data_IF_989352058567
#
_entry.id   IF_989352058567
#
_cell.length_a   1.000
_cell.length_b   1.000
_cell.length_c   1.000
_cell.angle_alpha   90.00
_cell.angle_beta   90.00
_cell.angle_gamma   90.00
#
_symmetry.space_group_name_H-M   'P 1'
#
loop_
_entity.id
_entity.type
_entity.pdbx_description
1 polymer ?
#
# COMPACT_ATOMS: atom_id res chain seq x y z
N UNK A 1 -12.11 61.56 -3.49
CA UNK A 1 -12.04 60.51 -3.29
C UNK A 1 -11.13 59.57 -3.33
N UNK A 2 -10.67 59.03 -3.19
CA UNK A 2 -9.52 57.55 -3.53
C UNK A 2 -10.50 56.76 -3.48
N UNK A 3 -11.26 55.76 -4.86
CA UNK A 3 -11.67 54.48 -4.56
C UNK A 3 -10.79 53.67 -4.35
N UNK A 4 -10.25 53.16 -3.52
CA UNK A 4 -9.57 51.62 -3.24
C UNK A 4 -10.28 50.20 -3.89
N UNK A 5 -9.34 50.38 -4.92
CA UNK A 5 -9.93 49.13 -5.93
C UNK A 5 -9.44 47.91 -5.14
N UNK A 6 -10.08 46.76 -4.67
CA UNK A 6 -9.41 45.57 -3.93
C UNK A 6 -8.63 44.78 -5.56
N UNK A 7 -7.64 44.61 -5.35
CA UNK A 7 -6.83 43.73 -6.44
C UNK A 7 -7.14 42.19 -5.75
N UNK A 8 -8.16 41.84 -7.14
CA UNK A 8 -8.39 40.34 -6.62
C UNK A 8 -7.41 39.08 -6.88
N UNK A 9 -7.14 38.15 -6.29
CA UNK A 9 -6.54 37.27 -6.55
C UNK A 9 -6.14 36.45 -8.14
N UNK A 10 -7.29 36.74 -8.68
CA UNK A 10 -7.49 36.13 -9.95
C UNK A 10 -7.03 36.82 -11.00
N UNK A 11 -6.61 38.50 -10.29
CA UNK A 11 -5.64 39.43 -11.41
C UNK A 11 -4.30 39.09 -10.48
N UNK A 12 -4.18 38.76 -9.71
CA UNK A 12 -2.22 38.41 -9.59
C UNK A 12 -2.01 36.84 -10.01
N UNK A 13 -2.99 36.17 -10.60
CA UNK A 13 -2.83 35.01 -10.99
C UNK A 13 -2.66 34.72 -12.70
N UNK A 14 -3.11 36.06 -12.98
CA UNK A 14 -3.02 36.48 -14.29
C UNK A 14 -1.59 37.38 -14.64
N UNK A 15 -1.07 38.22 -14.04
CA UNK A 15 0.24 38.82 -13.99
C UNK A 15 1.10 37.61 -13.65
N UNK A 16 0.93 37.12 -12.82
CA UNK A 16 1.63 36.04 -13.18
C UNK A 16 1.92 34.85 -14.11
N UNK A 17 0.89 34.63 -14.79
CA UNK A 17 1.18 33.69 -15.98
C UNK A 17 1.61 34.47 -16.84
N UNK A 18 1.59 35.84 -17.21
CA UNK A 18 1.94 37.00 -18.02
C UNK A 18 3.70 37.19 -17.80
N UNK A 19 4.01 37.24 -16.88
CA UNK A 19 5.10 36.83 -16.28
C UNK A 19 6.23 36.31 -16.78
N UNK A 20 5.48 34.66 -16.51
CA UNK A 20 6.31 33.85 -17.11
C UNK A 20 6.34 33.27 -18.50
N UNK A 21 5.07 33.80 -18.93
CA UNK A 21 5.02 33.66 -20.65
C UNK A 21 6.20 34.68 -21.42
N UNK A 22 5.88 35.92 -20.88
CA UNK A 22 7.33 37.09 -21.12
C UNK A 22 8.47 36.74 -20.59
N UNK A 23 9.06 36.21 -19.73
CA UNK A 23 10.13 36.32 -18.94
C UNK A 23 10.12 37.76 -18.19
N UNK A 24 9.33 37.99 -17.72
CA UNK A 24 9.27 39.46 -17.86
C UNK A 24 8.92 40.14 -15.87
N UNK A 25 9.82 40.40 -15.06
CA UNK A 25 9.35 40.40 -14.08
C UNK A 25 8.57 42.05 -13.64
N UNK A 26 7.30 41.60 -12.61
CA UNK A 26 6.12 42.51 -12.64
C UNK A 26 6.40 43.34 -11.42
N UNK A 27 6.75 44.48 -11.50
CA UNK A 27 6.70 45.06 -9.94
C UNK A 27 5.33 45.98 -9.54
N UNK A 28 4.69 45.91 -8.55
CA UNK A 28 3.18 46.36 -8.52
C UNK A 28 3.87 47.65 -6.86
N UNK A 29 3.74 48.44 -7.30
CA UNK A 29 3.13 49.37 -5.94
C UNK A 29 2.34 50.00 -5.27
N UNK A 30 2.00 49.28 -4.41
CA UNK A 30 0.62 49.66 -3.49
C UNK A 30 0.68 49.84 -1.98
N UNK A 31 0.09 50.85 -1.61
CA UNK A 31 -0.52 51.52 -0.39
C UNK A 31 1.15 51.53 0.54
N UNK A 32 2.65 51.64 0.02
CA UNK A 32 3.88 51.37 0.59
C UNK A 32 4.48 49.67 0.37
N UNK A 33 3.70 49.26 -0.22
CA UNK A 33 4.29 47.20 -0.19
C UNK A 33 4.19 47.30 -1.62
N UNK A 34 5.74 46.91 -2.15
CA UNK A 34 6.12 46.61 -3.70
C UNK A 34 5.65 44.90 -3.01
N UNK A 35 5.52 44.72 -4.18
CA UNK A 35 4.77 43.27 -4.73
C UNK A 35 5.75 42.80 -5.84
N UNK A 36 6.71 41.78 -5.70
CA UNK A 36 7.29 41.67 -6.90
C UNK A 36 7.16 40.27 -7.31
N UNK A 37 6.44 39.89 -8.78
CA UNK A 37 6.44 38.56 -9.29
C UNK A 37 7.34 38.44 -9.67
N UNK A 38 8.33 37.79 -9.99
CA UNK A 38 9.27 37.15 -11.02
C UNK A 38 8.62 35.53 -11.78
N UNK A 39 9.23 35.54 -12.74
CA UNK A 39 9.36 34.03 -13.56
C UNK A 39 10.39 32.99 -12.72
N UNK A 40 9.50 31.90 -12.01
CA UNK A 40 10.46 31.16 -11.40
C UNK A 40 11.22 30.48 -12.10
N UNK A 41 12.29 30.45 -12.30
CA UNK A 41 13.25 29.45 -13.29
C UNK A 41 14.01 28.33 -11.94
N UNK A 42 13.77 27.97 -11.54
CA UNK A 42 13.80 26.84 -10.30
C UNK A 42 15.88 26.72 -9.87
N UNK A 43 16.30 27.91 -9.83
CA UNK A 43 18.23 28.05 -9.93
C UNK A 43 18.34 29.42 -8.91
N UNK A 44 17.62 29.01 -7.18
CA UNK A 44 18.36 29.73 -6.16
C UNK A 44 19.08 28.67 -5.20
N UNK A 45 20.50 28.61 -5.61
CA UNK A 45 21.56 28.37 -4.77
C UNK A 45 21.76 29.09 -3.91
N UNK A 46 21.18 28.91 -2.60
CA UNK A 46 21.43 29.45 -1.06
C UNK A 46 21.13 28.54 0.28
N UNK A 47 21.92 28.33 0.44
CA UNK A 47 22.31 27.69 1.90
C UNK A 47 20.80 26.78 2.79
N UNK A 48 20.92 25.34 3.05
CA UNK A 48 20.30 24.85 4.02
C UNK A 48 20.30 25.47 5.65
N UNK A 49 19.12 25.16 6.19
CA UNK A 49 19.62 24.06 6.84
C UNK A 49 17.81 22.49 6.49
N UNK A 50 18.35 21.71 6.26
CA UNK A 50 17.82 20.81 6.73
C UNK A 50 15.83 20.47 6.95
N UNK A 51 15.24 20.01 5.92
CA UNK A 51 14.16 18.78 6.11
C UNK A 51 14.01 18.50 4.78
N UNK A 52 14.65 17.21 4.40
CA UNK A 52 14.17 16.86 2.71
C UNK A 52 12.83 15.98 2.93
N UNK A 53 11.49 16.60 2.79
CA UNK A 53 10.51 15.98 2.08
C UNK A 53 10.45 15.56 0.65
N UNK A 54 11.31 15.01 0.67
CA UNK A 54 11.32 14.02 -0.79
C UNK A 54 9.86 13.28 -1.51
N UNK A 55 9.80 13.85 -2.45
CA UNK A 55 8.81 12.63 -3.30
C UNK A 55 7.50 12.57 -3.05
N UNK A 56 6.21 13.93 -2.80
CA UNK A 56 4.83 14.37 -3.69
C UNK A 56 4.45 14.10 -5.30
N UNK A 57 5.00 13.10 -5.83
CA UNK A 57 4.90 12.82 -6.64
C UNK A 57 3.77 11.50 -7.47
N UNK A 58 3.86 10.56 -6.61
CA UNK A 58 3.02 9.48 -6.48
C UNK A 58 1.69 9.12 -5.59
N UNK A 59 1.49 10.01 -4.70
CA UNK A 59 -0.14 10.30 -4.17
C UNK A 59 -0.83 10.58 -4.80
N UNK A 60 -0.76 11.75 -5.49
CA UNK A 60 -2.06 12.58 -5.98
C UNK A 60 -2.82 11.35 -7.65
N UNK A 61 -2.08 10.31 -7.31
CA UNK A 61 -2.32 9.25 -8.59
C UNK A 61 -3.48 8.19 -8.10
N UNK A 62 -3.24 8.25 -6.36
CA UNK A 62 -3.76 6.55 -5.60
C UNK A 62 -5.34 7.53 -5.23
N UNK A 63 -5.07 9.20 -4.60
CA UNK A 63 -6.26 9.91 -4.17
C UNK A 63 -7.48 9.71 -5.33
N UNK A 64 -7.17 9.76 -6.77
CA UNK A 64 -8.01 10.83 -7.81
C UNK A 64 -8.81 9.13 -8.42
N UNK A 65 -8.33 8.03 -7.66
CA UNK A 65 -8.83 6.87 -8.08
C UNK A 65 -9.91 5.90 -7.57
N UNK A 66 -9.83 6.85 -5.90
CA UNK A 66 -10.37 5.79 -5.45
C UNK A 66 -11.98 6.61 -4.65
N UNK A 67 -11.74 8.13 -5.00
CA UNK A 67 -13.17 9.19 -4.68
C UNK A 67 -14.03 8.77 -5.37
N UNK A 68 -14.16 7.96 -6.02
CA UNK A 68 -15.76 7.56 -6.97
C UNK A 68 -16.26 6.09 -6.55
N UNK A 69 -15.58 5.35 -5.52
CA UNK A 69 -16.26 4.35 -4.74
C UNK A 69 -16.49 4.01 -3.01
N UNK A 70 -16.25 5.07 -2.66
CA UNK A 70 -16.94 4.31 -1.23
C UNK A 70 -16.78 6.19 -0.41
N UNK A 71 -18.53 6.73 -0.49
CA UNK A 71 -19.07 7.88 0.57
C UNK A 71 -18.43 7.49 1.97
N UNK A 72 -17.67 7.22 2.52
CA UNK A 72 -16.70 7.03 3.87
C UNK A 72 -15.70 7.88 3.81
N UNK A 73 -16.15 9.02 4.76
CA UNK A 73 -14.57 10.30 5.05
C UNK A 73 -14.09 9.26 5.83
N UNK A 74 -12.71 9.51 5.19
CA UNK A 74 -11.60 8.64 6.09
C UNK A 74 -10.85 9.50 7.58
N UNK A 75 -11.98 8.86 8.47
CA UNK A 75 -11.23 9.17 9.76
C UNK A 75 -9.84 8.27 9.96
N UNK A 76 -8.84 9.21 10.33
CA UNK A 76 -7.31 8.66 10.83
C UNK A 76 -7.72 7.49 12.23
N UNK A 77 -8.23 8.75 13.05
CA UNK A 77 -8.29 8.12 14.61
C UNK A 77 -9.23 7.24 14.21
N UNK A 78 -10.33 7.06 13.70
CA UNK A 78 -11.12 5.44 13.84
C UNK A 78 -10.19 4.54 13.70
N UNK A 79 -9.64 4.46 12.98
CA UNK A 79 -8.43 3.45 12.61
C UNK A 79 -7.40 3.10 13.33
N UNK A 80 -7.12 4.45 14.04
CA UNK A 80 -6.64 4.14 15.31
C UNK A 80 -7.17 3.18 16.68
N UNK A 81 -8.05 3.85 16.63
CA UNK A 81 -9.42 3.54 17.70
C UNK A 81 -9.62 2.04 17.57
N UNK A 82 -9.75 1.28 16.66
CA UNK A 82 -10.15 -0.12 15.88
C UNK A 82 -9.08 -0.72 16.67
N UNK A 83 -7.80 -0.75 16.13
CA UNK A 83 -6.56 -0.97 16.38
C UNK A 83 -6.36 -1.61 17.73
N UNK A 84 -6.72 -0.16 18.63
CA UNK A 84 -6.26 -0.30 20.09
C UNK A 84 -7.59 -1.08 20.63
N UNK A 85 -9.06 -0.92 20.33
CA UNK A 85 -9.69 -1.96 20.73
C UNK A 85 -9.44 -3.39 20.32
N UNK A 86 -9.29 -3.83 18.87
CA UNK A 86 -8.78 -4.90 18.87
C UNK A 86 -7.72 -6.09 19.39
N UNK A 87 -6.90 -4.99 20.21
CA UNK A 87 -5.62 -5.64 21.11
C UNK A 87 -6.43 -5.44 22.62
N UNK A 88 -7.60 -4.84 22.78
CA UNK A 88 -8.05 -4.85 23.93
C UNK A 88 -6.47 -3.44 24.85
N UNK A 89 -6.41 -3.10 24.12
CA UNK A 89 -5.09 -1.79 24.41
C UNK A 89 -6.28 -0.51 24.87
N UNK A 90 -5.71 0.42 25.79
CA UNK A 90 -6.16 1.85 25.65
C UNK A 90 -5.23 2.59 26.08
N UNK A 91 -4.92 3.33 25.40
CA UNK A 91 -3.76 4.17 25.46
C UNK A 91 -3.61 5.23 26.54
N UNK A 92 -4.78 5.94 26.74
CA UNK A 92 -5.10 6.91 27.96
C UNK A 92 -4.62 5.86 29.29
N UNK A 93 -5.13 4.72 29.93
CA UNK A 93 -4.58 3.92 30.96
C UNK A 93 -3.48 3.03 31.34
N UNK A 94 -3.39 2.29 29.90
CA UNK A 94 -2.12 1.18 29.70
C UNK A 94 -0.68 1.99 29.46
N UNK A 95 0.47 1.52 29.96
CA UNK A 95 1.59 1.52 29.82
C UNK A 95 2.16 1.22 28.60
N UNK A 96 3.04 1.89 27.79
CA UNK A 96 3.76 1.16 26.49
C UNK A 96 4.10 -0.54 27.05
N UNK A 97 4.77 -0.75 27.92
CA UNK A 97 4.49 -2.24 28.24
C UNK A 97 3.90 -3.10 28.42
N UNK A 98 2.29 -2.61 28.10
CA UNK A 98 1.12 -3.55 28.14
C UNK A 98 0.93 -3.44 26.90
N UNK A 99 1.09 -2.62 26.44
CA UNK A 99 0.70 -2.95 24.53
C UNK A 99 2.21 -3.89 24.44
N UNK A 100 3.41 -3.89 24.13
CA UNK A 100 4.16 -4.63 24.15
C UNK A 100 3.41 -6.03 24.43
N UNK A 101 2.91 -6.49 25.67
CA UNK A 101 2.28 -7.47 26.03
C UNK A 101 1.54 -7.99 25.43
N UNK A 102 0.36 -7.24 24.81
CA UNK A 102 -1.04 -7.63 24.60
C UNK A 102 -0.50 -7.56 22.95
N UNK A 103 0.60 -7.11 22.18
CA UNK A 103 0.90 -6.82 20.63
C UNK A 103 1.12 -8.81 20.61
N UNK A 104 2.06 -8.77 21.63
CA UNK A 104 3.01 -9.97 21.58
C UNK A 104 2.00 -11.34 21.98
N UNK A 105 1.24 -11.20 22.53
CA UNK A 105 -0.28 -11.97 22.46
C UNK A 105 -1.22 -12.34 21.64
N UNK A 106 -1.41 -11.03 20.85
CA UNK A 106 -2.10 -10.95 19.68
C UNK A 106 -1.77 -11.74 18.64
N UNK A 107 -0.08 -11.41 18.45
CA UNK A 107 0.66 -11.51 17.01
C UNK A 107 0.85 -13.21 17.44
N UNK A 108 1.32 -13.90 18.59
CA UNK A 108 1.02 -15.25 18.98
C UNK A 108 -0.66 -16.10 18.57
N UNK A 109 -1.51 -15.44 18.98
CA UNK A 109 -2.56 -15.89 18.09
C UNK A 109 -2.46 -15.83 17.68
N UNK A 110 -2.71 -14.85 16.65
CA UNK A 110 -2.48 -14.96 15.04
C UNK A 110 -2.12 -15.46 14.35
N UNK A 111 -1.00 -16.07 15.03
CA UNK A 111 0.00 -17.17 14.04
C UNK A 111 -0.49 -18.53 14.26
N UNK A 112 -0.76 -18.60 15.81
CA UNK A 112 -1.43 -19.75 15.89
C UNK A 112 -2.63 -20.05 14.90
N UNK A 113 -3.73 -19.27 14.37
CA UNK A 113 -4.81 -19.24 13.42
C UNK A 113 -4.30 -19.51 12.46
N UNK A 114 -3.09 -18.79 11.45
CA UNK A 114 -2.84 -19.12 10.37
C UNK A 114 -2.62 -20.19 9.89
N UNK A 115 -2.47 -21.42 10.58
CA UNK A 115 -2.21 -23.15 9.95
C UNK A 115 -3.76 -23.33 9.77
N UNK A 116 -4.46 -23.23 10.83
CA UNK A 116 -6.05 -23.66 10.10
C UNK A 116 -6.64 -22.79 9.71
N UNK A 117 -6.58 -21.51 9.10
CA UNK A 117 -7.45 -20.83 7.93
C UNK A 117 -7.48 -21.36 6.48
N UNK A 118 -7.97 -21.18 5.49
CA UNK A 118 -8.27 -21.38 4.31
C UNK A 118 -6.84 -21.28 3.79
N UNK A 119 -6.26 -21.16 2.75
CA UNK A 119 -5.63 -20.84 1.74
C UNK A 119 -6.07 -19.14 1.00
N UNK A 120 -5.47 -18.14 1.43
CA UNK A 120 -6.00 -16.86 0.24
C UNK A 120 -5.33 -17.04 -1.14
N UNK A 121 -6.20 -16.31 -2.04
CA UNK A 121 -6.11 -15.87 -3.16
C UNK A 121 -4.49 -15.84 -3.97
N UNK A 122 -3.89 -14.74 -2.89
CA UNK A 122 -2.66 -14.41 -2.86
C UNK A 122 -1.65 -15.20 -2.80
N UNK A 123 -1.88 -15.85 -1.55
CA UNK A 123 -1.39 -17.31 -1.46
C UNK A 123 -0.97 -18.58 -2.29
N UNK A 124 -2.63 -18.82 -3.12
CA UNK A 124 -2.43 -19.75 -3.84
C UNK A 124 -1.54 -19.26 -5.36
N UNK A 125 -2.19 -17.70 -5.60
CA UNK A 125 -1.06 -17.64 -6.86
C UNK A 125 0.37 -17.40 -6.34
N UNK A 126 0.59 -17.17 -5.09
CA UNK A 126 2.70 -16.83 -4.74
C UNK A 126 2.67 -18.42 -4.91
N UNK A 127 2.18 -18.89 -4.63
CA UNK A 127 2.80 -20.83 -4.51
C UNK A 127 2.25 -21.37 -5.82
N UNK A 128 1.73 -20.73 -7.21
CA UNK A 128 1.72 -21.22 -8.33
C UNK A 128 3.02 -20.73 -8.77
N UNK A 129 3.35 -19.48 -8.87
CA UNK A 129 4.17 -18.62 -9.35
C UNK A 129 5.52 -19.70 -8.67
N UNK A 130 5.69 -20.42 -7.12
CA UNK A 130 6.80 -20.92 -7.55
C UNK A 130 7.11 -22.45 -8.07
N UNK A 131 6.01 -22.88 -8.33
CA UNK A 131 6.00 -24.13 -8.57
C UNK A 131 6.60 -24.13 -10.00
N UNK A 132 6.10 -22.78 -10.67
CA UNK A 132 6.55 -22.71 -12.13
C UNK A 132 8.35 -22.98 -12.17
N UNK A 133 8.80 -22.17 -11.20
CA UNK A 133 10.38 -22.21 -10.84
C UNK A 133 10.99 -23.67 -10.69
N UNK A 134 9.89 -24.48 -9.52
CA UNK A 134 10.22 -25.83 -9.08
C UNK A 134 10.92 -26.19 -7.60
N UNK A 135 10.90 -27.07 -7.31
CA UNK A 135 10.93 -27.84 -6.03
C UNK A 135 12.05 -27.02 -5.67
N UNK A 136 12.33 -26.78 -4.00
CA UNK A 136 13.94 -26.37 -3.58
C UNK A 136 14.65 -25.20 -4.99
N UNK A 137 14.01 -24.64 -5.63
CA UNK A 137 14.58 -23.33 -6.34
C UNK A 137 14.42 -22.23 -5.97
N UNK A 138 16.03 -21.97 -5.61
CA UNK A 138 15.79 -19.91 -4.87
C UNK A 138 15.39 -19.03 -6.26
N UNK A 139 14.04 -18.44 -5.49
CA UNK A 139 13.41 -17.68 -6.50
C UNK A 139 13.64 -16.23 -5.98
N UNK A 140 13.93 -15.13 -6.69
CA UNK A 140 14.12 -13.79 -5.95
C UNK A 140 12.94 -13.13 -5.12
N UNK A 141 12.78 -13.00 -4.68
CA UNK A 141 11.17 -12.16 -4.02
C UNK A 141 10.61 -10.92 -5.28
N UNK A 142 11.42 -10.53 -5.90
CA UNK A 142 10.88 -9.41 -6.91
C UNK A 142 9.75 -10.47 -8.56
N UNK A 143 10.98 -11.25 -8.45
CA UNK A 143 10.16 -12.34 -9.44
C UNK A 143 9.17 -12.96 -8.70
N UNK A 144 8.45 -13.07 -7.26
CA UNK A 144 7.09 -13.46 -7.23
C UNK A 144 6.30 -12.76 -7.21
N UNK A 145 5.39 -12.42 -7.58
CA UNK A 145 4.15 -11.09 -7.98
C UNK A 145 3.03 -11.40 -6.83
N UNK A 146 2.62 -10.22 -6.11
CA UNK A 146 1.84 -10.30 -4.96
C UNK A 146 1.91 -11.18 -3.56
N UNK A 147 2.98 -11.36 -3.40
CA UNK A 147 3.55 -11.88 -2.30
C UNK A 147 4.02 -10.82 -1.44
N UNK A 148 3.12 -10.45 -0.49
CA UNK A 148 3.37 -8.74 0.39
C UNK A 148 3.51 -9.98 2.08
N UNK A 149 4.27 -9.06 2.72
CA UNK A 149 4.44 -9.45 4.04
C UNK A 149 3.30 -9.64 4.60
N UNK A 150 2.86 -9.90 5.17
CA UNK A 150 1.42 -10.72 5.33
C UNK A 150 1.31 -12.06 4.56
N UNK A 151 1.25 -12.42 3.56
CA UNK A 151 1.40 -13.74 2.88
C UNK A 151 2.84 -14.63 3.06
N UNK A 152 3.63 -13.75 3.28
CA UNK A 152 5.04 -14.18 3.36
C UNK A 152 4.87 -14.91 4.62
N UNK A 153 4.60 -14.41 6.01
CA UNK A 153 4.38 -14.73 6.93
C UNK A 153 3.55 -15.99 7.24
N UNK A 154 2.48 -16.27 6.30
CA UNK A 154 1.40 -16.56 6.25
C UNK A 154 1.72 -18.62 5.67
N UNK A 155 2.41 -18.32 4.36
CA UNK A 155 3.51 -19.28 3.79
C UNK A 155 4.29 -19.75 4.40
N UNK A 156 5.36 -19.20 5.42
CA UNK A 156 6.24 -19.61 6.08
C UNK A 156 5.55 -20.04 7.21
N UNK A 157 4.91 -19.48 7.95
CA UNK A 157 4.33 -20.21 9.15
C UNK A 157 3.28 -21.66 9.01
N UNK A 158 3.32 -21.67 7.62
CA UNK A 158 2.67 -23.08 7.37
C UNK A 158 3.98 -23.80 6.55
N UNK A 159 5.00 -23.69 6.49
CA UNK A 159 6.07 -24.20 6.35
C UNK A 159 5.95 -24.70 4.49
N UNK A 160 5.41 -23.73 3.91
CA UNK A 160 4.95 -23.90 2.48
C UNK A 160 6.26 -23.21 1.88
N UNK A 161 6.56 -22.20 2.18
CA UNK A 161 8.00 -21.72 2.04
C UNK A 161 8.93 -21.46 2.72
N UNK A 162 10.56 -21.40 2.23
CA UNK A 162 11.45 -21.13 2.94
C UNK A 162 12.14 -19.38 2.41
N UNK A 163 12.24 -18.96 3.55
CA UNK A 163 12.80 -17.62 3.60
C UNK A 163 14.07 -17.51 3.62
N UNK A 164 15.12 -16.73 2.53
CA UNK A 164 16.36 -16.31 2.85
C UNK A 164 16.22 -14.55 3.02
N UNK A 165 17.15 -14.68 3.81
CA UNK A 165 17.41 -13.16 4.32
C UNK A 165 18.88 -13.02 2.92
N UNK A 166 18.73 -11.29 2.81
CA UNK A 166 20.15 -11.25 2.10
C UNK A 166 21.05 -10.77 2.69
N UNK A 167 22.17 -11.42 2.07
CA UNK A 167 23.59 -11.69 2.82
C UNK A 167 23.62 -10.08 3.59
N UNK A 168 23.59 -9.14 2.41
CA UNK A 168 24.03 -7.42 2.38
C UNK A 168 23.22 -6.72 3.20
N UNK A 169 21.71 -7.50 3.12
CA UNK A 169 20.76 -6.52 4.30
C UNK A 169 19.60 -7.58 4.59
N UNK A 170 20.30 -7.99 6.12
CA UNK A 170 19.57 -8.96 7.07
C UNK A 170 18.17 -8.54 6.78
N UNK A 171 17.73 -6.96 7.18
CA UNK A 171 16.42 -6.77 7.16
C UNK A 171 15.07 -7.25 5.49
N UNK A 172 15.85 -7.40 5.00
CA UNK A 172 15.32 -7.95 3.58
C UNK A 172 15.09 -8.84 2.91
N UNK A 173 14.40 -9.42 2.86
CA UNK A 173 13.60 -11.33 2.19
C UNK A 173 14.71 -10.81 1.14
N UNK A 174 15.41 -12.02 0.42
CA UNK A 174 16.17 -11.90 -1.12
C UNK A 174 15.37 -13.39 -1.72
N UNK A 175 15.09 -14.24 -1.18
CA UNK A 175 15.00 -14.98 -2.19
C UNK A 175 13.91 -16.02 -1.28
N UNK A 176 13.06 -16.66 -1.73
CA UNK A 176 11.62 -17.80 -1.38
C UNK A 176 12.19 -19.48 -1.69
N UNK A 177 11.92 -20.43 -1.31
CA UNK A 177 12.34 -21.04 -1.69
C UNK A 177 10.55 -22.40 -1.08
N UNK A 178 10.61 -22.92 -2.36
CA UNK A 178 9.23 -23.71 -1.97
C UNK A 178 9.54 -25.22 -1.69
N UNK A 179 8.80 -25.43 -0.92
CA UNK A 179 9.35 -26.46 0.27
C UNK A 179 8.21 -27.69 -0.57
N UNK A 180 8.27 -28.98 -0.09
CA UNK A 180 7.47 -30.30 -0.49
C UNK A 180 6.08 -30.03 -0.18
N UNK A 181 5.98 -29.55 1.31
CA UNK A 181 4.64 -29.20 2.00
C UNK A 181 4.25 -27.77 1.39
N UNK A 182 4.82 -26.71 0.86
CA UNK A 182 3.70 -25.76 -0.46
C UNK A 182 3.85 -26.75 -1.68
N UNK A 183 4.15 -27.57 -2.15
CA UNK A 183 4.33 -28.42 -3.27
C UNK A 183 2.91 -29.01 -3.52
N UNK A 184 2.54 -29.65 -2.46
CA UNK A 184 1.42 -30.98 -1.83
C UNK A 184 0.21 -30.24 -1.16
N UNK A 185 0.46 -28.83 -1.52
CA UNK A 185 -0.73 -27.69 -0.77
C UNK A 185 -1.00 -27.33 -2.49
N UNK A 186 0.00 -26.76 -3.48
CA UNK A 186 -0.44 -26.65 -4.30
C UNK A 186 -1.50 -27.68 -5.21
N UNK A 187 -0.93 -29.22 -5.24
CA UNK A 187 -1.95 -29.98 -5.76
C UNK A 187 -3.11 -30.44 -5.40
N UNK A 188 -3.19 -30.32 -4.03
CA UNK A 188 -4.65 -30.40 -3.70
C UNK A 188 -5.71 -29.36 -3.36
N UNK A 189 -5.26 -28.13 -3.75
CA UNK A 189 -6.25 -26.95 -4.14
C UNK A 189 -6.77 -27.06 -5.89
N UNK A 190 -5.17 -27.27 -6.19
CA UNK A 190 -5.63 -27.56 -8.08
C UNK A 190 -7.09 -28.61 -8.25
N UNK A 191 -6.56 -29.58 -7.88
CA UNK A 191 -7.95 -30.90 -8.02
C UNK A 191 -9.02 -30.61 -6.53
N UNK A 192 -9.28 -29.78 -5.88
CA UNK A 192 -10.60 -29.51 -5.16
C UNK A 192 -10.93 -28.38 -6.47
N UNK A 193 -10.34 -27.22 -6.75
CA UNK A 193 -11.19 -26.70 -8.08
C UNK A 193 -11.62 -27.17 -9.41
N UNK A 194 -10.71 -28.54 -10.45
CA UNK A 194 -11.32 -29.02 -11.11
C UNK A 194 -12.38 -29.86 -10.56
N UNK A 195 -12.58 -30.68 -9.78
CA UNK A 195 -14.05 -31.10 -8.89
C UNK A 195 -15.10 -29.75 -8.72
N UNK A 196 -15.30 -29.04 -8.31
CA UNK A 196 -15.91 -27.92 -7.83
C UNK A 196 -16.33 -27.49 -9.47
N UNK A 197 -15.63 -27.47 -10.36
CA UNK A 197 -15.52 -27.40 -11.60
C UNK A 197 -16.72 -28.09 -12.39
N UNK A 198 -16.37 -29.24 -12.37
CA UNK A 198 -16.52 -30.43 -13.02
C UNK A 198 -18.36 -30.85 -12.22
N UNK A 199 -18.63 -30.59 -10.85
CA UNK A 199 -20.10 -30.58 -10.21
C UNK A 199 -20.79 -29.80 -10.88
N UNK A 200 -20.22 -28.63 -10.34
CA UNK A 200 -20.72 -27.08 -11.32
C UNK A 200 -21.16 -27.56 -12.86
N UNK A 201 -20.61 -28.01 -13.52
CA UNK A 201 -21.22 -28.46 -15.35
C UNK A 201 -21.91 -29.34 -15.21
N UNK A 202 -21.38 -30.52 -14.41
CA UNK A 202 -22.60 -31.36 -13.80
C UNK A 202 -24.13 -31.08 -13.47
N UNK A 203 -24.19 -30.04 -12.50
CA UNK A 203 -25.49 -29.59 -12.36
C UNK A 203 -26.33 -28.53 -13.37
N UNK A 204 -25.28 -27.58 -14.41
CA UNK A 204 -26.02 -27.12 -15.16
C UNK A 204 -26.57 -28.08 -16.38
N UNK A 205 -25.56 -28.82 -16.69
CA UNK A 205 -26.30 -30.03 -18.08
C UNK A 205 -27.97 -30.44 -17.31
N UNK A 206 -27.90 -31.09 -16.26
CA UNK A 206 -29.23 -31.20 -15.92
C UNK A 206 -30.41 -30.41 -15.61
N UNK A 207 -30.47 -29.56 -15.76
CA UNK A 207 -31.54 -28.31 -15.89
C UNK A 207 -31.98 -28.06 -17.30
N UNK A 208 -31.15 -28.43 -18.62
CA UNK A 208 -31.58 -28.41 -19.89
C UNK A 208 -32.62 -29.29 -20.44
N UNK A 209 -32.86 -29.91 -19.79
CA UNK A 209 -33.81 -30.90 -20.10
C UNK A 209 -34.92 -31.37 -19.93
N UNK A 210 -35.46 -30.39 -18.74
CA UNK A 210 -37.04 -30.78 -18.51
C UNK A 210 -37.58 -28.91 -18.94
N UNK A 211 -37.89 -29.06 -20.06
CA UNK A 211 -39.40 -28.25 -20.76
C UNK A 211 -39.61 -29.23 -21.48
#
# INVERSE_FOLDING_TARGET
MIRKGLIKTSELTRLAKLARSENVTVEIERDGVKIRVMPFDGNFCAAEPTFQKSGNGEHEWWTRKNESKSGKTFDPDAIVKRHYDSIGYDPKSMSDKDYERLYKIADAKRIAEIPLEKLLKAEKKALLQLREYGLGVLVPWQDVKGCGPSTEERLHARDFIEIRMQEEFPDRVGAYLLTEAGLKAVEAFDHTEVQTLLSAISSKRGKIGRS
#
